data_IF_176251599115
#
_entry.id   IF_176251599115
#
_cell.length_a   1.000
_cell.length_b   1.000
_cell.length_c   1.000
_cell.angle_alpha   90.00
_cell.angle_beta   90.00
_cell.angle_gamma   90.00
#
_symmetry.space_group_name_H-M   'P 1'
#
loop_
_entity.id
_entity.type
_entity.pdbx_description
1 polymer ?
#
# COMPACT_ATOMS: atom_id res chain seq x y z
N UNK A 1 1.31 -0.57 23.49
CA UNK A 1 1.64 0.42 22.16
C UNK A 1 2.61 -0.67 21.14
N UNK A 2 1.97 -0.95 19.97
CA UNK A 2 2.68 -1.56 18.98
C UNK A 2 3.00 -0.60 18.18
N UNK A 3 4.60 -0.68 17.43
CA UNK A 3 5.02 0.19 16.48
C UNK A 3 5.32 -0.11 15.66
N UNK A 4 4.82 0.99 14.62
CA UNK A 4 5.04 0.30 12.81
C UNK A 4 5.64 1.17 12.07
N UNK A 5 6.10 1.19 11.08
CA UNK A 5 6.86 2.13 9.84
C UNK A 5 5.76 1.73 8.48
N UNK A 6 5.38 2.64 8.36
CA UNK A 6 4.71 3.10 7.31
C UNK A 6 4.89 4.63 6.59
N UNK A 7 4.63 4.49 4.85
CA UNK A 7 5.29 5.75 4.63
C UNK A 7 6.43 6.72 4.64
N UNK A 8 7.03 5.98 5.44
CA UNK A 8 8.58 6.57 5.60
C UNK A 8 8.56 7.23 7.18
N UNK A 9 7.03 7.39 7.71
CA UNK A 9 6.83 7.26 8.95
C UNK A 9 6.88 6.59 10.28
N UNK A 10 7.12 7.12 11.49
CA UNK A 10 6.81 6.09 12.65
C UNK A 10 5.31 5.89 13.27
N UNK A 11 4.34 5.36 12.97
CA UNK A 11 3.19 5.44 14.32
C UNK A 11 2.96 4.26 15.39
N UNK A 12 2.23 4.96 16.10
CA UNK A 12 2.10 4.24 16.96
C UNK A 12 0.63 3.65 17.36
N UNK A 13 0.37 2.51 18.12
CA UNK A 13 -0.96 1.94 17.65
C UNK A 13 -1.28 1.37 19.14
N UNK A 14 -2.57 1.91 19.55
CA UNK A 14 -2.81 1.36 20.69
C UNK A 14 -3.21 0.50 21.13
N UNK A 15 -3.54 -0.60 19.99
CA UNK A 15 -4.21 -1.92 19.79
C UNK A 15 -3.54 -2.46 18.71
N UNK A 16 -3.59 -4.20 18.70
CA UNK A 16 -3.67 -4.80 17.08
C UNK A 16 -4.87 -4.85 16.24
N UNK A 17 -6.39 -4.09 16.65
CA UNK A 17 -6.72 -3.90 15.52
C UNK A 17 -6.73 -2.94 14.86
N UNK A 18 -6.38 -1.52 15.77
CA UNK A 18 -6.09 -0.68 14.87
C UNK A 18 -4.79 -0.71 13.88
N UNK A 19 -4.06 -1.54 14.71
CA UNK A 19 -2.92 -2.22 13.54
C UNK A 19 -3.12 -2.77 12.40
N UNK A 20 -3.88 -3.85 12.55
CA UNK A 20 -4.30 -4.39 11.33
C UNK A 20 -5.47 -4.20 10.22
N UNK A 21 -5.89 -2.85 10.80
CA UNK A 21 -6.95 -1.87 10.16
C UNK A 21 -6.34 -1.16 9.35
N UNK A 22 -4.97 -0.36 9.58
CA UNK A 22 -3.95 0.33 9.10
C UNK A 22 -2.83 -0.97 8.44
N UNK A 23 -2.87 -2.10 8.58
CA UNK A 23 -1.88 -2.81 7.77
C UNK A 23 -2.78 -3.15 6.22
N UNK A 24 -4.01 -3.23 6.60
CA UNK A 24 -5.15 -3.55 5.17
C UNK A 24 -5.19 -2.21 4.68
N UNK A 25 -5.19 -0.98 5.07
CA UNK A 25 -5.50 0.21 4.32
C UNK A 25 -3.58 0.08 3.19
N UNK A 26 -2.70 -0.31 3.92
CA UNK A 26 -1.56 -0.15 3.58
C UNK A 26 -1.27 -0.61 2.38
N UNK A 27 -2.00 -2.33 2.26
CA UNK A 27 -2.00 -3.04 1.27
C UNK A 27 -2.91 -2.40 0.10
N UNK A 28 -3.98 -1.81 0.12
CA UNK A 28 -4.73 -1.55 -0.91
C UNK A 28 -4.33 -0.31 -1.42
N UNK A 29 -3.70 0.76 -0.94
CA UNK A 29 -3.21 1.97 -1.14
C UNK A 29 -1.76 1.94 -2.50
N UNK A 30 -1.27 0.51 -1.79
CA UNK A 30 -0.35 -0.14 -2.46
C UNK A 30 -0.25 -0.47 -3.52
N UNK A 31 -1.55 -1.21 -3.43
CA UNK A 31 -1.93 -2.54 -4.38
C UNK A 31 -2.86 -1.88 -5.99
N UNK A 32 -3.59 -0.63 -5.19
CA UNK A 32 -4.90 0.20 -5.99
C UNK A 32 -4.59 1.59 -6.71
N UNK A 33 -3.63 2.17 -5.67
CA UNK A 33 -3.91 3.76 -5.83
C UNK A 33 -2.22 3.93 -5.97
N UNK A 34 -1.25 3.28 -5.44
CA UNK A 34 0.24 3.56 -5.62
C UNK A 34 0.37 4.04 -7.27
N UNK A 35 0.75 5.53 -7.27
CA UNK A 35 1.27 5.64 -8.60
C UNK A 35 2.27 6.03 -8.70
N UNK A 36 3.82 5.18 -9.91
CA UNK A 36 4.90 5.43 -9.76
C UNK A 36 4.76 5.43 -11.02
N UNK A 37 6.28 6.20 -11.57
CA UNK A 37 6.90 6.86 -12.51
C UNK A 37 7.33 5.02 -13.59
N UNK A 38 7.88 4.37 -12.75
CA UNK A 38 8.22 3.29 -13.08
C UNK A 38 7.29 2.12 -14.08
N UNK A 39 5.93 2.56 -13.55
CA UNK A 39 4.69 1.99 -14.04
C UNK A 39 4.14 2.94 -14.84
N UNK A 40 4.49 3.88 -15.55
CA UNK A 40 4.27 4.51 -16.64
C UNK A 40 2.82 5.64 -15.96
N UNK A 41 2.66 5.88 -15.05
CA UNK A 41 1.03 6.44 -14.35
C UNK A 41 0.18 5.38 -13.67
N UNK A 42 0.38 4.14 -14.42
CA UNK A 42 -0.46 3.23 -14.01
C UNK A 42 -0.37 2.53 -12.01
N UNK A 43 -1.33 2.04 -11.83
CA UNK A 43 -1.59 1.30 -10.52
C UNK A 43 -0.65 -0.04 -10.71
N UNK A 44 -0.58 -0.33 -9.58
CA UNK A 44 0.42 -1.98 -9.69
C UNK A 44 -0.86 -3.63 -10.20
N UNK A 45 -1.80 -3.16 -10.07
CA UNK A 45 -3.30 -4.24 -10.29
C UNK A 45 -3.13 -3.56 -11.94
N UNK A 46 -3.22 -2.21 -12.81
CA UNK A 46 -3.32 -1.90 -13.47
C UNK A 46 -2.02 -2.35 -14.34
N UNK A 47 -1.25 -2.50 -14.22
CA UNK A 47 0.01 -2.54 -14.81
C UNK A 47 0.39 -4.15 -15.14
N UNK A 48 0.31 -4.68 -13.91
CA UNK A 48 -0.09 -6.06 -14.40
C UNK A 48 -0.78 -6.40 -15.31
N UNK A 49 -1.87 -5.93 -15.19
CA UNK A 49 -3.22 -6.59 -16.39
C UNK A 49 -2.16 -6.16 -17.71
N UNK A 50 -2.27 -4.83 -17.82
CA UNK A 50 -1.50 -4.23 -18.98
C UNK A 50 -0.27 -5.18 -19.43
N UNK A 51 0.40 -5.56 -18.86
CA UNK A 51 1.50 -6.66 -18.92
C UNK A 51 0.66 -8.51 -19.85
N UNK A 52 0.01 -8.33 -19.09
CA UNK A 52 -0.60 -9.77 -19.35
C UNK A 52 -1.41 -10.03 -20.61
N UNK A 53 -1.75 -8.67 -21.19
CA UNK A 53 -2.65 -8.44 -22.51
C UNK A 53 -1.94 -7.46 -23.71
N UNK A 54 -0.70 -7.14 -23.04
CA UNK A 54 0.52 -6.79 -24.35
C UNK A 54 1.61 -7.88 -24.83
#
# INVERSE_FOLDING_TARGET
MIVGYFYGQVQLFEDITAFQMMVQDYIHFFNYERVSLKTKGMTPVEYRNHALTA
#
